data_IF_135250708068
#
_entry.id   IF_135250708068
#
_cell.length_a   1.000
_cell.length_b   1.000
_cell.length_c   1.000
_cell.angle_alpha   90.00
_cell.angle_beta   90.00
_cell.angle_gamma   90.00
#
_symmetry.space_group_name_H-M   'P 1'
#
loop_
_entity.id
_entity.type
_entity.pdbx_description
1 polymer ?
#
# COMPACT_ATOMS: atom_id res chain seq x y z
N UNK A 1 2.86 -4.57 21.61
CA UNK A 1 2.58 -4.83 22.91
C UNK A 1 1.44 -4.07 23.36
N UNK A 2 0.45 -4.43 23.13
CA UNK A 2 -1.20 -3.99 23.31
C UNK A 2 -1.44 -3.42 24.92
N UNK A 3 -0.60 -3.89 26.08
CA UNK A 3 -0.47 -3.13 26.61
C UNK A 3 -0.33 -1.35 27.20
N UNK A 4 1.26 -1.93 26.84
CA UNK A 4 2.22 -0.13 26.60
C UNK A 4 1.34 0.78 25.60
N UNK A 5 0.86 0.66 24.62
CA UNK A 5 -0.11 1.17 23.71
C UNK A 5 -1.22 1.89 24.10
N UNK A 6 -1.76 0.83 25.16
CA UNK A 6 -2.98 1.21 26.22
C UNK A 6 -2.41 2.21 27.24
N UNK A 7 -1.25 2.35 27.44
CA UNK A 7 -0.57 2.91 28.77
C UNK A 7 -0.71 4.49 27.89
N UNK A 8 -0.17 4.58 26.61
CA UNK A 8 0.31 5.75 26.40
C UNK A 8 -0.81 6.37 25.79
N UNK A 9 -2.34 5.84 25.28
CA UNK A 9 -3.40 6.42 24.88
C UNK A 9 -3.95 7.08 26.10
N UNK A 10 -3.73 6.35 27.16
CA UNK A 10 -4.45 6.66 28.63
C UNK A 10 -3.66 7.70 29.04
N UNK A 11 -2.53 7.82 28.84
CA UNK A 11 -1.31 9.27 29.43
C UNK A 11 -2.17 10.52 28.38
N UNK A 12 -2.10 10.08 26.99
CA UNK A 12 -2.17 11.38 26.21
C UNK A 12 -3.95 11.45 26.13
N UNK A 13 -4.87 10.96 26.77
CA UNK A 13 -6.10 11.65 27.64
C UNK A 13 -5.91 11.93 28.54
N UNK A 14 -5.23 11.95 29.53
CA UNK A 14 -5.04 12.39 31.28
C UNK A 14 -4.51 14.05 30.88
N UNK A 15 -3.25 13.83 29.81
CA UNK A 15 -2.65 15.46 29.42
C UNK A 15 -3.93 16.46 28.81
N UNK A 16 -4.58 16.16 27.83
CA UNK A 16 -6.12 17.06 27.79
C UNK A 16 -6.97 17.16 28.78
N UNK A 17 -7.02 16.27 29.63
CA UNK A 17 -8.10 16.08 30.43
C UNK A 17 -7.00 17.29 31.17
N UNK A 18 -6.32 17.08 31.86
CA UNK A 18 -5.48 18.35 32.75
C UNK A 18 -5.39 19.79 32.27
N UNK A 19 -5.37 19.72 31.12
CA UNK A 19 -5.27 20.72 30.52
C UNK A 19 -7.08 21.63 30.24
N UNK A 20 -7.79 21.12 29.83
CA UNK A 20 -9.57 21.10 30.32
C UNK A 20 -9.55 21.99 31.84
N UNK A 21 -8.98 20.44 32.67
CA UNK A 21 -9.58 21.03 33.83
C UNK A 21 -8.71 22.21 34.93
N UNK A 22 -7.49 22.68 34.30
CA UNK A 22 -6.22 24.04 34.53
C UNK A 22 -7.13 25.02 33.57
N UNK A 23 -7.78 24.79 32.90
CA UNK A 23 -8.79 26.33 32.10
C UNK A 23 -9.81 26.24 32.93
N UNK A 24 -10.89 25.03 33.30
CA UNK A 24 -12.12 25.07 34.41
C UNK A 24 -11.72 26.35 35.27
N UNK A 25 -10.47 25.73 36.23
CA UNK A 25 -9.84 26.12 37.34
C UNK A 25 -9.61 27.49 37.78
N UNK A 26 -8.95 28.15 36.27
CA UNK A 26 -8.64 28.87 36.09
C UNK A 26 -9.69 30.22 35.93
N UNK A 27 -11.15 29.58 35.31
CA UNK A 27 -12.28 30.29 35.10
C UNK A 27 -13.07 30.76 36.10
N UNK A 28 -13.05 29.56 37.34
CA UNK A 28 -13.76 29.58 38.07
C UNK A 28 -13.44 29.84 39.64
N UNK A 29 -12.19 29.62 39.68
CA UNK A 29 -11.84 29.75 41.34
C UNK A 29 -10.83 30.62 40.97
N UNK A 30 -9.90 31.13 39.89
CA UNK A 30 -8.53 31.83 39.61
C UNK A 30 -6.58 31.61 40.47
N UNK A 31 -7.69 30.13 41.46
CA UNK A 31 -5.95 29.23 41.52
C UNK A 31 -5.94 28.54 40.37
N UNK A 32 -4.57 28.14 40.44
CA UNK A 32 -3.42 27.22 39.66
C UNK A 32 -3.35 26.24 40.84
N UNK A 33 -4.07 25.36 40.81
CA UNK A 33 -3.64 23.77 41.66
C UNK A 33 -3.54 22.68 40.37
N UNK A 34 -2.04 22.70 39.79
CA UNK A 34 -1.80 21.71 38.90
C UNK A 34 -1.77 20.44 39.65
N UNK A 35 -1.93 20.34 40.95
CA UNK A 35 -2.07 18.96 41.50
C UNK A 35 -3.75 18.35 41.51
N UNK A 36 -4.09 19.45 42.38
CA UNK A 36 -5.71 18.95 42.10
C UNK A 36 -6.02 18.69 40.61
N UNK A 37 -5.99 19.01 39.78
CA UNK A 37 -6.06 19.41 38.75
C UNK A 37 -5.58 18.32 37.82
N UNK A 38 -4.41 17.46 38.03
CA UNK A 38 -3.91 16.27 37.60
C UNK A 38 -4.65 14.82 38.20
N UNK A 39 -5.32 15.21 39.58
CA UNK A 39 -5.50 14.01 40.11
C UNK A 39 -7.05 13.99 39.81
N UNK A 40 -7.65 14.75 39.43
CA UNK A 40 -9.56 14.95 38.66
C UNK A 40 -8.85 14.43 37.24
N UNK A 41 -8.28 14.94 36.70
CA UNK A 41 -8.04 14.18 35.46
C UNK A 41 -7.53 12.92 35.33
N UNK A 42 -7.24 12.29 36.30
CA UNK A 42 -6.56 10.82 36.64
C UNK A 42 -7.66 10.23 36.88
N UNK A 43 -8.70 10.34 37.80
CA UNK A 43 -10.06 10.10 38.01
C UNK A 43 -11.11 10.11 36.86
N UNK A 44 -10.99 10.98 36.22
CA UNK A 44 -11.94 10.91 35.03
C UNK A 44 -11.71 10.34 33.74
N UNK A 45 -10.26 10.09 33.66
CA UNK A 45 -9.81 9.51 32.47
C UNK A 45 -9.97 7.97 32.69
N UNK A 46 -10.70 7.48 31.67
CA UNK A 46 -11.05 6.03 31.08
C UNK A 46 -9.81 5.02 31.42
N UNK A 47 -10.35 4.08 32.68
CA UNK A 47 -9.27 2.87 33.18
C UNK A 47 -8.97 2.15 32.28
N UNK A 48 -7.52 1.75 32.74
CA UNK A 48 -6.54 1.08 31.38
C UNK A 48 -7.59 -0.32 30.96
N UNK A 49 -7.97 -0.91 32.20
CA UNK A 49 -9.21 -2.10 31.69
C UNK A 49 -9.78 -2.05 30.90
N UNK A 50 -10.87 -0.86 30.43
CA UNK A 50 -11.72 -0.56 29.69
C UNK A 50 -10.63 -0.82 28.00
N UNK A 51 -10.01 0.25 27.98
CA UNK A 51 -9.40 0.42 26.76
C UNK A 51 -8.76 -1.09 26.53
N UNK A 52 -8.04 -1.51 26.95
CA UNK A 52 -7.38 -3.20 27.11
C UNK A 52 -8.44 -4.54 26.66
N UNK A 53 -9.84 -3.86 27.63
CA UNK A 53 -11.02 -4.77 27.01
C UNK A 53 -11.21 -4.66 25.37
N UNK A 54 -11.32 -3.32 25.18
CA UNK A 54 -12.13 -2.34 23.80
C UNK A 54 -11.37 -3.05 22.82
N UNK A 55 -9.54 -3.22 22.90
CA UNK A 55 -9.30 -3.44 21.96
C UNK A 55 -8.97 -5.03 21.99
N UNK A 56 -9.08 -5.84 23.06
CA UNK A 56 -9.13 -7.43 22.95
C UNK A 56 -11.00 -7.57 22.15
N UNK A 57 -11.58 -7.43 22.98
CA UNK A 57 -12.68 -7.22 22.27
C UNK A 57 -12.87 -7.38 20.65
N UNK A 58 -12.14 -6.25 20.28
CA UNK A 58 -11.98 -6.13 18.49
C UNK A 58 -11.52 -6.94 17.91
N UNK A 59 -10.31 -7.62 18.57
CA UNK A 59 -9.03 -8.61 18.07
C UNK A 59 -9.10 -9.80 18.37
N UNK A 60 -10.04 -10.16 19.62
CA UNK A 60 -9.94 -11.11 20.12
C UNK A 60 -11.43 -12.23 19.89
N UNK A 61 -12.66 -11.21 20.31
CA UNK A 61 -14.12 -11.44 20.31
C UNK A 61 -14.98 -10.96 19.47
N UNK A 62 -15.42 -10.97 18.57
CA UNK A 62 -16.66 -11.07 17.63
C UNK A 62 -17.71 -10.93 18.46
N UNK A 63 -18.25 -10.01 19.40
CA UNK A 63 -19.41 -10.13 19.93
C UNK A 63 -20.38 -9.25 19.03
N UNK A 64 -21.77 -9.68 18.81
CA UNK A 64 -22.48 -8.93 18.14
C UNK A 64 -23.01 -8.24 18.88
N UNK A 65 -22.98 -6.47 17.94
CA UNK A 65 -23.56 -5.64 18.46
C UNK A 65 -23.85 -4.54 19.62
N UNK A 66 -23.16 -5.00 20.71
CA UNK A 66 -22.87 -4.16 21.61
C UNK A 66 -21.46 -3.95 22.63
N UNK A 67 -20.83 -3.10 23.20
CA UNK A 67 -19.48 -3.23 23.29
C UNK A 67 -19.37 -3.78 24.81
N UNK A 68 -20.78 -3.99 25.55
CA UNK A 68 -20.50 -4.45 26.56
C UNK A 68 -21.21 -5.86 26.80
N UNK A 69 -21.59 -6.40 25.47
CA UNK A 69 -21.71 -7.91 25.87
C UNK A 69 -20.53 -8.76 25.62
N UNK A 70 -20.53 -9.59 26.98
CA UNK A 70 -19.69 -10.62 27.06
C UNK A 70 -19.98 -11.47 26.34
N UNK A 71 -18.80 -12.43 25.56
CA UNK A 71 -18.85 -13.29 24.32
C UNK A 71 -19.63 -14.96 24.91
N UNK A 72 -20.63 -15.23 24.23
CA UNK A 72 -21.34 -16.45 25.07
C UNK A 72 -20.62 -17.40 24.05
N UNK A 73 -20.46 -18.53 25.12
CA UNK A 73 -19.94 -20.16 24.37
C UNK A 73 -20.16 -20.37 23.55
N UNK A 74 -21.52 -20.04 23.14
CA UNK A 74 -22.50 -20.18 21.79
C UNK A 74 -21.46 -19.12 20.78
N UNK A 75 -21.33 -17.72 21.15
CA UNK A 75 -20.76 -17.08 19.76
C UNK A 75 -19.33 -18.00 19.25
N UNK A 76 -18.63 -18.37 20.15
CA UNK A 76 -17.58 -18.90 20.27
C UNK A 76 -17.71 -20.16 19.04
N UNK A 77 -18.53 -21.36 19.41
CA UNK A 77 -19.37 -22.33 18.83
C UNK A 77 -19.70 -21.83 17.50
N UNK A 78 -20.05 -20.77 17.21
CA UNK A 78 -20.87 -20.56 15.86
C UNK A 78 -19.46 -20.03 15.20
N UNK A 79 -18.38 -19.01 15.73
CA UNK A 79 -17.54 -18.72 14.84
C UNK A 79 -16.67 -19.94 14.45
N UNK A 80 -16.12 -20.84 15.82
CA UNK A 80 -15.51 -21.94 14.94
C UNK A 80 -15.86 -22.57 14.03
N UNK A 81 -17.79 -22.85 14.15
CA UNK A 81 -18.08 -23.83 12.97
C UNK A 81 -17.97 -22.93 11.23
N UNK A 82 -18.06 -21.41 11.57
CA UNK A 82 -18.28 -20.21 10.49
C UNK A 82 -16.96 -20.66 10.05
N UNK A 83 -15.35 -20.24 10.56
CA UNK A 83 -14.17 -20.17 10.45
C UNK A 83 -13.75 -21.80 9.83
N UNK A 84 -14.26 -23.28 10.23
CA UNK A 84 -14.05 -24.26 10.07
C UNK A 84 -15.08 -24.70 8.69
N UNK A 85 -15.62 -24.03 8.25
CA UNK A 85 -16.76 -23.87 7.21
C UNK A 85 -15.92 -23.05 5.68
N UNK A 86 -15.22 -21.96 6.20
CA UNK A 86 -14.74 -21.04 5.45
C UNK A 86 -13.62 -21.78 4.60
N UNK A 87 -12.51 -22.45 5.45
CA UNK A 87 -11.32 -22.96 5.55
C UNK A 87 -11.68 -24.04 4.62
N UNK A 88 -12.78 -25.36 5.22
CA UNK A 88 -12.89 -26.18 3.93
C UNK A 88 -13.21 -25.42 2.66
N UNK A 89 -13.93 -24.36 2.15
CA UNK A 89 -14.19 -23.77 0.92
C UNK A 89 -13.18 -22.88 0.17
N UNK A 90 -12.54 -22.60 1.15
CA UNK A 90 -11.95 -20.91 0.57
C UNK A 90 -9.93 -22.15 0.58
N UNK A 91 -9.73 -22.56 1.51
CA UNK A 91 -8.34 -23.83 1.09
C UNK A 91 -8.70 -24.64 0.59
N UNK A 92 -7.66 -24.20 -0.63
CA UNK A 92 -7.58 -25.70 -2.17
C UNK A 92 -6.54 -26.21 -1.17
N UNK A 93 -7.65 -27.88 -0.59
CA UNK A 93 -6.71 -28.65 -0.53
C UNK A 93 -5.53 -29.29 -1.21
N UNK A 94 -4.53 -29.65 -1.47
CA UNK A 94 -3.31 -30.08 -2.16
C UNK A 94 -3.91 -31.34 -2.61
N UNK A 95 -4.46 -31.14 -3.89
CA UNK A 95 -5.20 -32.33 -4.55
C UNK A 95 -6.98 -31.65 -4.93
N UNK A 96 -7.07 -30.42 -5.04
CA UNK A 96 -8.32 -30.10 -6.53
C UNK A 96 -7.65 -29.96 -8.12
N UNK A 97 -6.38 -30.04 -8.02
CA UNK A 97 -6.33 -30.50 -9.83
C UNK A 97 -6.47 -31.50 -10.33
N UNK A 98 -7.70 -31.70 -11.15
CA UNK A 98 -7.63 -33.12 -11.61
C UNK A 98 -7.28 -33.31 -12.51
N UNK A 99 -6.45 -33.96 -13.38
CA UNK A 99 -5.51 -34.40 -14.24
C UNK A 99 -6.46 -35.33 -15.02
N UNK A 100 -7.42 -35.54 -16.24
CA UNK A 100 -8.28 -36.28 -16.95
C UNK A 100 -7.74 -36.21 -18.21
N UNK A 101 -6.68 -37.22 -18.80
CA UNK A 101 -5.85 -36.98 -20.01
C UNK A 101 -5.60 -35.51 -19.87
N UNK A 102 -5.17 -34.84 -21.19
CA UNK A 102 -5.08 -33.34 -21.39
C UNK A 102 -5.96 -32.60 -20.73
N UNK A 103 -6.99 -32.97 -19.58
CA UNK A 103 -7.81 -31.72 -19.33
C UNK A 103 -7.32 -31.49 -17.78
N UNK A 104 -7.34 -30.61 -17.48
CA UNK A 104 -7.11 -29.70 -16.10
C UNK A 104 -8.61 -29.33 -15.60
N UNK A 105 -8.85 -30.11 -14.53
CA UNK A 105 -9.94 -29.95 -13.93
C UNK A 105 -9.67 -29.35 -12.62
N UNK A 106 -9.95 -27.93 -12.42
CA UNK A 106 -10.44 -27.61 -11.00
C UNK A 106 -11.68 -26.65 -10.63
N UNK A 107 -12.41 -27.01 -9.72
CA UNK A 107 -13.84 -27.19 -8.73
C UNK A 107 -14.61 -27.23 -10.60
N UNK A 108 -15.53 -25.88 -10.39
CA UNK A 108 -16.34 -25.94 -11.99
C UNK A 108 -16.18 -25.94 -13.36
N UNK A 109 -14.32 -25.74 -12.97
CA UNK A 109 -13.91 -25.17 -14.51
C UNK A 109 -12.91 -26.70 -14.82
N UNK A 110 -12.89 -26.81 -16.40
CA UNK A 110 -12.16 -27.56 -16.97
C UNK A 110 -11.69 -27.04 -18.31
N UNK A 111 -10.66 -26.97 -18.42
CA UNK A 111 -9.62 -26.35 -19.86
C UNK A 111 -8.65 -27.52 -20.04
N UNK A 112 -7.87 -27.64 -21.10
CA UNK A 112 -7.72 -28.40 -21.88
C UNK A 112 -5.89 -27.56 -21.71
N UNK A 113 -5.11 -27.88 -21.54
CA UNK A 113 -3.37 -27.52 -21.62
C UNK A 113 -3.40 -26.57 -22.73
N UNK A 114 -4.13 -26.42 -24.32
CA UNK A 114 -3.92 -26.09 -25.43
C UNK A 114 -5.22 -24.67 -24.47
N UNK A 115 -5.95 -24.96 -24.67
CA UNK A 115 -7.21 -23.92 -24.40
C UNK A 115 -6.28 -22.65 -23.15
N UNK A 116 -5.68 -23.56 -22.53
CA UNK A 116 -5.47 -22.70 -21.02
C UNK A 116 -3.76 -21.76 -21.45
N UNK A 117 -2.84 -22.74 -22.42
CA UNK A 117 -1.78 -21.98 -23.06
C UNK A 117 -2.65 -20.30 -24.02
N UNK A 118 -3.41 -21.02 -25.07
CA UNK A 118 -3.64 -20.02 -25.82
C UNK A 118 -4.52 -18.43 -25.35
N UNK A 119 -5.18 -19.01 -23.90
CA UNK A 119 -5.71 -17.92 -23.06
C UNK A 119 -4.67 -17.40 -22.73
N UNK A 120 -3.78 -17.75 -21.96
CA UNK A 120 -2.39 -16.81 -21.31
C UNK A 120 -1.81 -16.53 -22.51
N UNK A 121 -1.68 -16.63 -23.57
CA UNK A 121 -1.07 -15.86 -24.98
C UNK A 121 -1.84 -14.63 -25.33
N UNK A 122 -3.03 -15.05 -25.48
CA UNK A 122 -4.26 -13.84 -25.93
C UNK A 122 -4.32 -12.34 -25.04
N UNK A 123 -4.03 -13.19 -23.08
CA UNK A 123 -4.04 -12.12 -22.62
C UNK A 123 -2.64 -11.09 -22.34
N UNK A 124 -1.50 -12.07 -22.74
CA UNK A 124 -0.01 -11.45 -22.65
C UNK A 124 0.06 -10.13 -23.36
N UNK A 125 -0.70 -10.57 -24.96
CA UNK A 125 -0.69 -9.98 -26.38
C UNK A 125 -1.35 -8.46 -25.73
N UNK A 126 -3.11 -9.02 -25.57
CA UNK A 126 -3.45 -7.95 -25.06
C UNK A 126 -3.20 -6.87 -23.79
N UNK A 127 -2.50 -7.50 -22.61
CA UNK A 127 -1.49 -6.69 -22.09
C UNK A 127 -0.71 -5.71 -23.14
N UNK A 128 0.37 -6.63 -23.74
CA UNK A 128 1.28 -5.88 -24.67
C UNK A 128 0.55 -4.75 -25.33
N UNK A 129 -0.40 -4.96 -25.96
CA UNK A 129 -1.26 -4.00 -26.86
C UNK A 129 -1.59 -2.73 -26.34
N UNK A 130 -2.34 -3.02 -24.80
CA UNK A 130 -2.58 -2.12 -23.95
C UNK A 130 -1.24 -0.91 -23.74
N UNK A 131 -0.61 -1.46 -23.17
CA UNK A 131 1.24 -0.75 -23.10
C UNK A 131 1.62 -0.07 -24.20
N UNK A 132 1.59 -0.69 -25.22
CA UNK A 132 2.16 0.17 -26.91
C UNK A 132 0.80 0.80 -27.09
N UNK A 133 -0.04 0.93 -27.14
CA UNK A 133 -1.26 1.96 -27.00
C UNK A 133 -1.34 3.20 -26.11
N UNK A 134 -0.91 2.97 -24.89
CA UNK A 134 -0.68 3.76 -23.82
C UNK A 134 0.93 4.63 -24.08
N UNK A 135 1.94 3.97 -24.58
CA UNK A 135 3.15 3.86 -24.85
C UNK A 135 3.15 5.23 -26.19
N UNK A 136 2.29 5.22 -27.39
CA UNK A 136 1.84 5.75 -28.22
C UNK A 136 1.26 6.83 -28.06
N UNK A 137 0.10 6.65 -27.01
CA UNK A 137 -0.51 7.95 -26.23
C UNK A 137 0.50 8.93 -25.85
N UNK A 138 1.31 8.26 -24.79
CA UNK A 138 2.38 9.26 -24.59
C UNK A 138 3.55 10.03 -25.25
N UNK A 139 4.11 9.46 -26.54
CA UNK A 139 4.82 9.64 -27.30
C UNK A 139 3.77 10.87 -28.12
N UNK A 140 2.76 10.71 -28.65
CA UNK A 140 1.73 11.86 -29.41
C UNK A 140 1.74 12.98 -28.63
N UNK A 141 1.56 13.11 -26.93
CA UNK A 141 1.35 13.95 -26.10
C UNK A 141 2.81 14.76 -25.90
N UNK A 142 3.78 14.14 -25.65
CA UNK A 142 5.35 14.45 -25.69
C UNK A 142 5.78 15.26 -27.20
N UNK A 143 5.36 14.94 -28.65
CA UNK A 143 4.87 15.51 -29.62
C UNK A 143 4.34 16.75 -29.80
N UNK A 144 2.93 16.47 -29.18
CA UNK A 144 2.29 17.50 -29.52
C UNK A 144 2.06 18.67 -28.37
N UNK A 145 3.27 18.59 -27.24
CA UNK A 145 3.50 19.80 -26.40
C UNK A 145 4.75 20.19 -26.98
N UNK A 146 5.27 19.75 -27.94
CA UNK A 146 7.01 20.37 -28.65
C UNK A 146 7.81 20.39 -27.49
N UNK A 147 7.68 19.42 -26.60
CA UNK A 147 8.28 19.95 -24.93
C UNK A 147 10.26 19.41 -25.28
N UNK A 148 10.59 19.05 -26.82
CA UNK A 148 11.90 18.49 -27.25
C UNK A 148 12.69 19.61 -27.97
N UNK A 149 11.40 20.17 -28.92
CA UNK A 149 11.46 21.08 -29.00
C UNK A 149 12.10 22.93 -28.27
N UNK A 150 11.16 23.19 -27.36
CA UNK A 150 11.11 24.06 -26.51
C UNK A 150 12.27 23.45 -25.20
N UNK A 151 12.93 22.66 -24.78
CA UNK A 151 14.04 22.22 -24.24
C UNK A 151 15.30 22.25 -24.95
N UNK A 152 15.21 22.11 -26.19
CA UNK A 152 16.47 22.06 -27.06
C UNK A 152 16.74 23.99 -27.14
N UNK A 153 15.71 24.78 -27.64
CA UNK A 153 15.58 26.48 -27.28
C UNK A 153 15.98 26.61 -26.14
N UNK A 154 15.60 26.10 -24.76
CA UNK A 154 16.05 26.37 -23.94
C UNK A 154 18.01 26.02 -23.37
N UNK A 155 18.19 24.64 -23.71
CA UNK A 155 19.27 24.59 -23.83
C UNK A 155 20.35 25.55 -24.87
N UNK A 156 19.83 25.87 -25.71
CA UNK A 156 20.43 27.14 -26.70
C UNK A 156 21.01 28.64 -25.80
N UNK A 157 19.74 28.82 -25.21
CA UNK A 157 19.88 29.86 -24.71
C UNK A 157 20.98 29.61 -23.19
N UNK A 158 21.20 28.65 -22.78
CA UNK A 158 21.54 28.46 -21.64
C UNK A 158 22.83 27.31 -21.74
N UNK A 159 24.19 27.80 -22.45
CA UNK A 159 24.97 26.41 -22.52
C UNK A 159 25.71 25.98 -21.40
N UNK A 160 25.36 26.60 -19.95
CA UNK A 160 26.21 26.35 -18.79
C UNK A 160 25.61 25.30 -18.51
N UNK A 161 24.08 25.34 -18.78
CA UNK A 161 23.25 23.86 -17.96
C UNK A 161 23.79 22.55 -18.63
N UNK A 162 24.65 22.26 -20.20
CA UNK A 162 24.12 21.59 -20.72
C UNK A 162 25.65 20.51 -20.55
N UNK A 163 26.26 21.08 -19.91
CA UNK A 163 27.70 20.35 -19.12
C UNK A 163 27.13 19.46 -17.63
N UNK A 164 26.59 20.24 -17.16
CA UNK A 164 25.95 19.95 -15.51
C UNK A 164 24.68 18.62 -16.20
N UNK A 165 24.32 18.65 -17.39
CA UNK A 165 23.06 17.56 -17.77
C UNK A 165 23.75 16.27 -18.11
N UNK A 166 25.07 16.60 -18.88
CA UNK A 166 25.49 15.92 -19.18
C UNK A 166 26.23 14.26 -18.31
N UNK A 167 26.28 15.21 -17.64
CA UNK A 167 27.19 14.71 -15.91
C UNK A 167 25.97 14.33 -15.16
N UNK A 168 24.62 14.44 -14.82
CA UNK A 168 23.26 14.37 -14.72
C UNK A 168 23.06 12.90 -15.39
N UNK A 169 22.47 12.91 -16.69
CA UNK A 169 22.40 11.22 -17.17
C UNK A 169 23.42 10.64 -16.93
N UNK A 170 24.90 10.91 -17.58
CA UNK A 170 26.21 9.85 -16.98
C UNK A 170 25.15 9.27 -16.04
N UNK A 171 24.94 9.19 -14.62
CA UNK A 171 24.71 8.93 -13.07
C UNK A 171 23.62 8.26 -13.27
N UNK A 172 22.53 8.75 -13.86
CA UNK A 172 21.27 8.21 -14.05
C UNK A 172 21.83 6.97 -14.97
N UNK A 173 22.34 6.80 -15.98
CA UNK A 173 22.51 5.57 -17.00
C UNK A 173 23.20 4.88 -15.86
N UNK A 174 24.32 4.85 -15.18
CA UNK A 174 24.92 4.54 -14.15
C UNK A 174 23.98 3.47 -13.07
N UNK A 175 23.26 4.36 -12.56
CA UNK A 175 22.66 4.08 -11.66
C UNK A 175 21.26 3.08 -12.08
N UNK A 176 21.18 3.07 -13.03
CA UNK A 176 20.23 2.09 -13.82
C UNK A 176 21.01 1.13 -14.02
N UNK A 177 22.22 1.00 -14.80
CA UNK A 177 23.10 -0.39 -14.57
C UNK A 177 23.27 -1.13 -13.59
N UNK A 178 23.46 0.14 -12.05
CA UNK A 178 23.54 -0.48 -11.16
C UNK A 178 22.67 -1.34 -10.52
N UNK A 179 21.12 -1.54 -10.24
CA UNK A 179 20.12 -1.76 -10.32
C UNK A 179 19.61 -3.32 -10.41
N UNK A 180 20.20 -3.62 -11.38
CA UNK A 180 20.21 -4.73 -12.63
C UNK A 180 21.32 -5.95 -12.54
N UNK A 181 21.62 -6.49 -11.78
CA UNK A 181 22.60 -7.37 -11.91
C UNK A 181 23.28 -8.28 -12.79
N UNK A 182 22.19 -7.40 -14.24
CA UNK A 182 23.11 -8.42 -15.65
C UNK A 182 22.10 -7.39 -16.47
N UNK A 183 21.97 -5.89 -16.88
CA UNK A 183 21.41 -5.28 -17.81
C UNK A 183 21.80 -5.89 -19.15
N UNK A 184 20.57 -6.47 -19.57
CA UNK A 184 20.77 -7.18 -21.13
C UNK A 184 21.27 -6.12 -21.94
N UNK A 185 22.08 -6.88 -22.70
CA UNK A 185 22.69 -5.58 -23.63
C UNK A 185 21.77 -4.76 -24.51
N UNK A 186 20.72 -5.85 -25.13
CA UNK A 186 19.48 -5.12 -25.48
C UNK A 186 18.73 -3.82 -25.51
N UNK A 187 18.92 -3.76 -23.59
CA UNK A 187 18.54 -2.52 -23.14
C UNK A 187 19.32 -1.17 -23.08
N UNK A 188 20.72 -2.01 -22.74
CA UNK A 188 21.38 -0.67 -23.35
C UNK A 188 22.02 0.43 -24.68
N UNK A 189 21.64 -0.93 -25.58
CA UNK A 189 21.84 -0.90 -27.28
C UNK A 189 20.75 -0.37 -27.71
N UNK A 190 19.30 -0.16 -27.11
CA UNK A 190 18.10 -0.02 -27.22
C UNK A 190 18.41 1.96 -26.95
N UNK A 191 18.92 2.18 -25.36
CA UNK A 191 18.97 3.21 -24.87
C UNK A 191 20.04 4.06 -25.17
N UNK A 192 20.86 3.60 -26.12
CA UNK A 192 21.90 4.11 -27.06
C UNK A 192 21.47 4.56 -28.26
N UNK A 193 20.50 3.52 -29.17
CA UNK A 193 19.50 3.98 -30.48
C UNK A 193 18.49 4.80 -30.47
N UNK A 194 17.88 5.17 -29.40
CA UNK A 194 17.09 5.79 -28.98
C UNK A 194 17.78 7.12 -28.86
N UNK A 195 18.85 7.11 -28.23
CA UNK A 195 19.38 8.68 -27.55
C UNK A 195 19.95 9.23 -29.16
N UNK A 196 20.58 8.14 -30.22
CA UNK A 196 21.07 8.70 -31.84
C UNK A 196 20.17 8.93 -32.12
N UNK A 197 18.64 7.86 -32.70
CA UNK A 197 17.72 8.49 -33.28
C UNK A 197 16.82 9.83 -32.66
N UNK A 198 17.48 10.68 -31.58
CA UNK A 198 17.37 11.99 -31.01
C UNK A 198 18.05 12.78 -31.47
N UNK A 199 19.33 12.50 -31.88
CA UNK A 199 20.49 13.27 -32.48
C UNK A 199 20.35 13.54 -34.13
N UNK A 200 19.62 12.81 -34.48
CA UNK A 200 19.48 12.82 -35.79
C UNK A 200 18.60 13.52 -36.61
N UNK A 201 17.04 13.75 -35.67
CA UNK A 201 15.71 14.76 -36.15
C UNK A 201 16.23 16.18 -36.10
N UNK A 202 17.79 16.92 -35.78
CA UNK A 202 17.93 18.02 -35.61
C UNK A 202 18.29 18.96 -36.43
#
# INVERSE_FOLDING_TARGET
MVVYQSYVERQAEVVRLKQVKMDEQQREDGSLDEREAQEEAEEEATSMFRIVRKKVQRFMTVTPGNARAEPTPMDWIYKARTYGMHIRINTPAGGTIYWVGDRIKHRRVQFRMGELTEMLHSLKDEARGLLAKRLISFQCLLDRYNITANLGHLEKLFPQVVGSQQELRRIEVEEVQARQDDPSEAVVELLHNASQANKDTR
#
